data_IF_373801980930
#
_entry.id   IF_373801980930
#
_cell.length_a   1.000
_cell.length_b   1.000
_cell.length_c   1.000
_cell.angle_alpha   90.00
_cell.angle_beta   90.00
_cell.angle_gamma   90.00
#
_symmetry.space_group_name_H-M   'P 1'
#
loop_
_entity.id
_entity.type
_entity.pdbx_description
1 polymer ?
#
# COMPACT_ATOMS: atom_id res chain seq x y z
N UNK A 1 0.26 33.66 -23.71
CA UNK A 1 1.19 33.92 -21.95
C UNK A 1 0.47 33.54 -21.15
N UNK A 2 -0.68 34.55 -20.79
CA UNK A 2 -1.92 34.17 -19.91
C UNK A 2 -2.53 32.52 -20.06
N UNK A 3 -2.65 31.96 -21.24
CA UNK A 3 -3.55 30.50 -21.34
C UNK A 3 -2.26 29.67 -21.22
N UNK A 4 -1.05 29.69 -21.59
CA UNK A 4 0.19 28.60 -21.06
C UNK A 4 0.30 29.13 -19.46
N UNK A 5 -0.09 29.94 -18.88
CA UNK A 5 -0.06 29.46 -17.17
C UNK A 5 -0.79 28.70 -16.63
N UNK A 6 -2.27 29.25 -17.61
CA UNK A 6 -2.95 28.12 -16.99
C UNK A 6 -3.06 26.79 -17.22
N UNK A 7 -2.70 26.03 -18.05
CA UNK A 7 -2.64 24.83 -19.03
C UNK A 7 -1.12 24.43 -17.90
N UNK A 8 -0.24 25.05 -17.57
CA UNK A 8 1.22 24.69 -16.83
C UNK A 8 -0.09 24.42 -14.91
N UNK A 9 -0.53 25.12 -14.48
CA UNK A 9 -1.51 24.97 -13.16
C UNK A 9 -2.36 23.91 -13.51
N UNK A 10 -3.22 24.10 -14.56
CA UNK A 10 -3.98 22.57 -14.48
C UNK A 10 -2.95 21.52 -14.48
N UNK A 11 -2.13 21.49 -14.82
CA UNK A 11 -1.09 19.90 -14.96
C UNK A 11 -0.53 19.69 -13.51
N UNK A 12 -0.15 21.04 -13.29
CA UNK A 12 0.56 20.57 -11.44
C UNK A 12 -0.65 20.13 -10.68
N UNK A 13 -2.07 20.58 -10.98
CA UNK A 13 -3.03 20.48 -10.08
C UNK A 13 -3.68 19.00 -10.30
N UNK A 14 -3.77 18.89 -11.46
CA UNK A 14 -3.81 17.05 -11.85
C UNK A 14 -2.61 16.01 -11.15
N UNK A 15 -1.23 16.78 -11.20
CA UNK A 15 0.10 15.85 -10.96
C UNK A 15 -0.23 15.95 -9.10
N UNK A 16 -0.67 16.72 -8.57
CA UNK A 16 -0.75 16.96 -7.56
C UNK A 16 -1.70 15.91 -6.48
N UNK A 17 -3.49 16.19 -7.16
CA UNK A 17 -4.18 15.44 -6.94
C UNK A 17 -3.90 13.83 -7.12
N UNK A 18 -3.45 13.36 -8.26
CA UNK A 18 -3.25 12.08 -8.33
C UNK A 18 -2.93 11.11 -6.86
N UNK A 19 -1.91 12.09 -6.13
CA UNK A 19 -1.34 11.20 -5.42
C UNK A 19 -1.51 11.23 -4.00
N UNK A 20 -3.07 10.74 -3.93
CA UNK A 20 -4.03 10.75 -2.76
C UNK A 20 -4.50 9.09 -2.67
N UNK A 21 -4.60 8.23 -3.80
CA UNK A 21 -5.57 7.55 -3.89
C UNK A 21 -4.91 6.16 -4.55
N UNK A 22 -4.93 4.76 -3.88
CA UNK A 22 -4.12 3.90 -4.33
C UNK A 22 -4.77 3.42 -5.42
N UNK A 23 -3.87 3.07 -6.51
CA UNK A 23 -4.23 2.51 -7.72
C UNK A 23 -5.61 1.50 -7.63
N UNK A 24 -6.19 0.79 -8.56
CA UNK A 24 -7.00 -0.19 -8.37
C UNK A 24 -7.10 -1.70 -8.18
N UNK A 25 -7.74 -1.84 -6.91
CA UNK A 25 -7.41 -3.43 -6.63
C UNK A 25 -6.28 -3.06 -5.71
N UNK A 26 -5.58 -2.27 -4.94
CA UNK A 26 -5.00 -2.07 -3.88
C UNK A 26 -5.84 -1.45 -2.24
N UNK A 27 -5.43 -1.85 -1.72
CA UNK A 27 -5.94 -1.17 -0.22
C UNK A 27 -5.32 -0.29 0.73
N UNK A 28 -6.06 0.78 0.87
CA UNK A 28 -5.69 1.91 1.46
C UNK A 28 -5.53 1.57 3.05
N UNK A 29 -4.08 1.66 3.83
CA UNK A 29 -4.03 1.84 4.72
C UNK A 29 -3.37 2.46 5.54
N UNK A 30 -4.01 2.83 6.71
CA UNK A 30 -3.45 4.04 7.69
C UNK A 30 -2.93 3.52 9.07
N UNK A 31 -1.66 3.44 8.82
CA UNK A 31 -0.88 3.14 9.92
C UNK A 31 -0.62 4.01 11.46
N UNK A 32 -0.53 3.79 12.49
CA UNK A 32 -0.27 4.28 13.50
C UNK A 32 0.33 5.50 13.54
N UNK A 33 1.72 5.32 12.58
CA UNK A 33 2.28 6.32 12.06
C UNK A 33 1.22 7.89 11.39
N UNK A 34 0.34 7.77 10.91
CA UNK A 34 -0.48 8.82 10.50
C UNK A 34 -0.29 8.96 9.17
N UNK A 35 0.68 7.86 8.32
CA UNK A 35 1.06 7.57 6.91
C UNK A 35 0.09 7.00 6.27
N UNK A 36 -0.38 7.24 4.98
CA UNK A 36 -1.35 6.71 4.31
C UNK A 36 -0.70 6.09 3.25
N UNK A 37 -0.44 4.18 3.26
CA UNK A 37 0.13 3.47 2.16
C UNK A 37 -0.56 2.97 1.51
N UNK A 38 -0.46 2.15 0.17
CA UNK A 38 -1.64 1.09 -0.03
C UNK A 38 -0.82 0.03 -0.22
N UNK A 39 -1.59 -1.01 -0.13
CA UNK A 39 -1.23 -2.57 0.24
C UNK A 39 -1.66 -3.22 -1.39
N UNK A 40 -1.05 -4.33 -1.95
CA UNK A 40 -0.52 -4.63 -3.34
C UNK A 40 -2.12 -5.82 -3.25
N UNK A 41 -2.69 -6.45 -2.24
CA UNK A 41 -3.40 -6.50 -1.94
C UNK A 41 -5.26 -6.52 -2.00
N UNK A 42 -5.97 -6.95 -2.53
CA UNK A 42 -7.05 -6.62 -2.77
C UNK A 42 -8.00 -6.96 -1.58
N UNK A 43 -8.37 -5.99 -0.88
CA UNK A 43 -8.97 -6.39 0.76
C UNK A 43 -7.67 -7.23 1.53
N UNK A 44 -7.06 -6.03 1.20
CA UNK A 44 -5.57 -6.73 2.48
C UNK A 44 -5.75 -6.39 3.71
N UNK A 45 -5.12 -6.84 4.81
CA UNK A 45 -5.33 -6.82 6.14
C UNK A 45 -4.05 -6.34 6.66
N UNK A 46 -4.41 -4.52 7.01
CA UNK A 46 -3.29 -3.74 7.53
C UNK A 46 -3.12 -4.02 8.74
N UNK A 47 -1.61 -4.35 9.03
CA UNK A 47 -0.66 -4.59 10.51
C UNK A 47 -0.91 -2.92 11.16
N UNK A 48 -0.35 -2.94 12.62
CA UNK A 48 -0.41 -2.16 13.08
C UNK A 48 0.27 -0.66 12.73
N UNK A 49 1.52 -1.19 12.14
CA UNK A 49 2.61 -0.40 11.55
C UNK A 49 1.80 0.26 10.24
N UNK A 50 0.34 -0.43 9.50
CA UNK A 50 -0.05 0.64 8.50
C UNK A 50 1.51 0.30 6.96
N UNK A 51 2.70 0.25 7.61
CA UNK A 51 3.77 -0.01 6.21
C UNK A 51 3.92 -1.45 5.93
N UNK A 52 2.81 -2.25 6.38
CA UNK A 52 3.06 -3.66 6.21
C UNK A 52 1.97 -4.29 6.23
N UNK A 53 1.66 -4.99 5.16
CA UNK A 53 0.33 -5.78 5.20
C UNK A 53 0.16 -7.59 4.86
N UNK A 54 -0.83 -8.09 4.74
CA UNK A 54 -1.28 -9.27 4.89
C UNK A 54 -2.60 -9.43 3.61
N UNK A 55 -2.30 -10.77 2.88
CA UNK A 55 -3.47 -10.67 2.12
C UNK A 55 -5.48 -10.90 3.03
N UNK A 56 -6.00 -10.88 2.42
CA UNK A 56 -7.09 -11.42 2.78
C UNK A 56 -7.55 -12.91 3.48
N UNK A 57 -8.25 -12.80 4.54
CA UNK A 57 -7.94 -14.46 5.51
C UNK A 57 -6.51 -14.70 6.23
N UNK A 58 -5.86 -14.01 6.25
CA UNK A 58 -5.01 -13.62 6.95
C UNK A 58 -4.57 -12.65 8.36
N UNK A 59 -3.65 -13.19 8.89
CA UNK A 59 -3.62 -12.14 10.21
C UNK A 59 -2.42 -11.91 10.46
N UNK A 60 -1.66 -10.42 10.88
CA UNK A 60 -0.36 -10.23 10.85
C UNK A 60 0.03 -10.66 12.39
N UNK A 61 1.09 -11.27 12.27
CA UNK A 61 2.21 -11.35 13.87
C UNK A 61 2.67 -10.38 14.80
N UNK A 62 2.76 -10.64 15.78
CA UNK A 62 2.87 -9.26 17.07
C UNK A 62 4.27 -8.61 16.18
N UNK A 63 4.80 -9.29 15.54
CA UNK A 63 6.14 -8.25 15.14
C UNK A 63 6.11 -8.02 13.72
N UNK A 64 5.26 -8.50 13.27
CA UNK A 64 4.22 -7.83 11.60
C UNK A 64 5.39 -8.32 11.13
N UNK A 65 6.25 -9.36 10.89
CA UNK A 65 7.53 -10.17 9.80
C UNK A 65 6.44 -11.32 9.19
N UNK A 66 5.39 -11.99 9.62
CA UNK A 66 5.07 -12.68 9.36
C UNK A 66 3.45 -12.57 9.08
N UNK A 67 2.26 -13.43 8.26
CA UNK A 67 0.95 -13.49 8.43
C UNK A 67 0.60 -15.07 8.49
N UNK A 68 0.13 -15.03 9.23
CA UNK A 68 -0.54 -16.59 9.69
C UNK A 68 -2.01 -16.30 9.10
N UNK A 69 -2.41 -17.84 8.56
CA UNK A 69 -3.58 -18.70 8.44
C UNK A 69 -3.59 -19.85 8.75
N UNK A 70 -4.96 -20.44 9.30
CA UNK A 70 -5.20 -21.78 9.18
C UNK A 70 -5.76 -22.31 7.95
N UNK A 71 -5.02 -23.58 7.84
CA UNK A 71 -5.77 -24.09 6.25
C UNK A 71 -7.15 -25.16 6.92
N UNK A 72 -7.54 -26.08 6.05
CA UNK A 72 -8.84 -27.02 6.12
C UNK A 72 -8.05 -27.67 6.98
N UNK A 73 -7.37 -27.91 7.58
CA UNK A 73 -6.52 -29.32 8.50
C UNK A 73 -6.26 -28.47 9.52
N UNK A 74 -6.45 -27.42 10.10
CA UNK A 74 -6.49 -26.77 11.51
C UNK A 74 -4.74 -25.99 11.66
N UNK A 75 -3.92 -26.38 10.55
CA UNK A 75 -2.36 -26.17 10.35
C UNK A 75 -2.31 -24.88 10.00
N UNK A 76 -1.46 -23.97 11.01
CA UNK A 76 -0.56 -22.45 10.83
C UNK A 76 0.57 -22.31 9.97
N UNK A 77 -0.12 -21.78 8.26
CA UNK A 77 0.22 -21.40 7.57
C UNK A 77 0.89 -20.09 7.98
N UNK A 78 2.38 -20.31 8.00
CA UNK A 78 3.25 -18.87 7.96
C UNK A 78 3.57 -18.28 6.48
N UNK A 79 3.60 -16.83 6.27
CA UNK A 79 3.82 -16.63 5.15
C UNK A 79 4.55 -15.18 5.38
N UNK A 80 5.62 -14.52 4.80
CA UNK A 80 5.99 -13.35 4.97
C UNK A 80 4.74 -12.30 4.35
N UNK A 81 5.34 -11.15 5.15
CA UNK A 81 4.83 -9.87 5.16
C UNK A 81 4.51 -8.67 3.99
N UNK A 82 4.10 -8.44 3.29
CA UNK A 82 4.48 -7.14 2.05
C UNK A 82 4.31 -6.22 2.63
N UNK A 83 5.20 -5.80 1.89
CA UNK A 83 5.75 -4.17 2.36
C UNK A 83 4.50 -3.28 1.61
N UNK A 84 3.68 -1.89 2.32
CA UNK A 84 2.91 -1.37 1.78
C UNK A 84 3.57 -0.08 1.18
N UNK A 85 3.71 0.18 -0.28
CA UNK A 85 4.46 1.49 -0.60
C UNK A 85 3.58 2.62 0.02
N UNK A 86 4.52 3.53 0.63
CA UNK A 86 4.30 5.02 0.76
C UNK A 86 4.52 5.83 -0.86
N UNK A 87 2.96 6.88 -1.33
CA UNK A 87 3.27 7.19 -1.88
C UNK A 87 4.33 8.83 -2.28
N UNK A 88 5.40 8.03 -2.65
CA UNK A 88 5.57 8.57 -4.06
C UNK A 88 7.26 8.59 -4.68
N UNK A 89 8.32 8.19 -4.35
CA UNK A 89 9.05 7.53 -4.39
C UNK A 89 9.55 5.94 -5.03
N UNK A 90 8.86 5.39 -4.56
CA UNK A 90 8.80 4.04 -4.60
C UNK A 90 8.29 3.29 -6.34
N UNK A 91 7.43 4.06 -6.86
CA UNK A 91 6.56 3.89 -8.11
C UNK A 91 7.07 4.94 -9.00
N UNK A 92 7.92 5.51 -8.63
CA UNK A 92 8.68 6.33 -9.95
C UNK A 92 9.86 5.38 -10.04
N UNK A 93 11.01 4.84 -9.42
CA UNK A 93 11.43 4.21 -9.21
C UNK A 93 11.72 2.42 -9.63
N UNK A 94 10.46 2.30 -9.69
CA UNK A 94 10.30 0.81 -10.25
C UNK A 94 10.96 0.25 -9.44
N UNK A 95 10.98 -0.25 -7.92
CA UNK A 95 11.68 -1.01 -7.29
C UNK A 95 10.58 -1.83 -6.61
N UNK A 96 9.66 -2.45 -6.88
CA UNK A 96 8.43 -3.17 -6.39
C UNK A 96 9.54 -3.98 -6.43
N UNK A 97 10.41 -4.70 -5.72
CA UNK A 97 11.17 -5.85 -4.99
C UNK A 97 9.68 -6.81 -4.87
N UNK A 98 9.46 -7.51 -5.84
CA UNK A 98 9.05 -8.78 -6.09
C UNK A 98 10.28 -9.86 -6.11
N UNK A 99 10.88 -10.06 -5.15
CA UNK A 99 11.79 -11.37 -4.39
C UNK A 99 11.41 -11.44 -3.17
#
# INVERSE_FOLDING_TARGET
>A
MKTLVALVLLFAFTATVYSQVCPPGQTRCIGCVGVVTCCPFRNGVCCRSGVRCCPAGSLCTANEQFCVRRNLAGEEIRMPVATSSALFEDVLMGNAAFN
#
